data_IF_087582638381
#
_entry.id   IF_087582638381
#
_cell.length_a   1.000
_cell.length_b   1.000
_cell.length_c   1.000
_cell.angle_alpha   90.00
_cell.angle_beta   90.00
_cell.angle_gamma   90.00
#
_symmetry.space_group_name_H-M   'P 1'
#
loop_
_entity.id
_entity.type
_entity.pdbx_description
1 polymer ?
#
# COMPACT_ATOMS: atom_id res chain seq x y z
N UNK A 1 3.36 22.00 12.22
CA UNK A 1 2.53 21.05 13.25
C UNK A 1 2.24 19.95 12.52
N UNK A 2 2.47 18.80 12.22
CA UNK A 2 2.23 17.78 11.56
C UNK A 2 0.96 16.97 12.33
N UNK A 3 -0.37 17.55 12.11
CA UNK A 3 -1.78 16.86 12.21
C UNK A 3 -1.41 15.24 12.02
N UNK A 4 -1.25 14.86 12.81
CA UNK A 4 -1.55 12.57 12.52
C UNK A 4 -2.83 12.75 12.86
N UNK A 5 -3.06 12.98 11.69
CA UNK A 5 -4.63 12.54 11.55
C UNK A 5 -4.96 11.07 11.29
N UNK A 6 -5.35 10.22 12.23
CA UNK A 6 -5.16 9.20 11.96
C UNK A 6 -7.05 8.78 11.16
N UNK A 7 -6.86 8.28 10.24
CA UNK A 7 -7.86 7.80 9.53
C UNK A 7 -8.57 6.59 9.89
N UNK A 8 -9.59 6.45 10.12
CA UNK A 8 -10.78 5.41 10.02
C UNK A 8 -10.61 4.91 8.31
N UNK A 9 -11.17 3.40 8.55
CA UNK A 9 -11.44 2.40 6.95
C UNK A 9 -12.33 3.63 6.00
N UNK A 10 -13.67 4.14 6.82
CA UNK A 10 -14.09 5.22 5.13
C UNK A 10 -13.44 6.27 4.90
N UNK A 11 -12.56 6.44 5.81
CA UNK A 11 -11.86 7.72 5.19
C UNK A 11 -10.44 7.79 4.38
N UNK A 12 -10.18 6.22 4.53
CA UNK A 12 -8.89 5.43 3.75
C UNK A 12 -9.41 5.21 2.69
N UNK A 13 -10.64 4.96 2.78
CA UNK A 13 -11.75 4.30 1.22
C UNK A 13 -11.73 5.75 0.35
N UNK A 14 -11.38 7.35 1.17
CA UNK A 14 -11.70 8.16 0.00
C UNK A 14 -10.87 8.46 -0.17
N UNK A 15 -9.80 8.62 0.72
CA UNK A 15 -8.07 9.04 0.05
C UNK A 15 -7.47 8.26 -0.56
N UNK A 16 -7.71 6.38 -0.81
CA UNK A 16 -7.45 6.47 -1.74
C UNK A 16 -7.97 5.73 -3.10
N UNK A 17 -9.32 6.27 -2.87
CA UNK A 17 -10.46 6.19 -3.62
C UNK A 17 -10.95 4.32 -4.29
N UNK A 18 -10.62 3.84 -3.22
CA UNK A 18 -10.97 2.33 -3.39
C UNK A 18 -12.08 1.57 -2.25
N UNK A 19 -12.95 0.46 -2.83
CA UNK A 19 -13.57 -0.27 -2.17
C UNK A 19 -12.90 -0.74 -0.73
N UNK A 20 -13.96 -0.81 0.00
CA UNK A 20 -13.52 -1.72 1.41
C UNK A 20 -12.95 -2.82 1.29
N UNK A 21 -13.50 -3.74 -0.29
CA UNK A 21 -12.94 -4.81 -0.25
C UNK A 21 -11.54 -5.00 -0.19
N UNK A 22 -10.70 -3.78 -1.40
CA UNK A 22 -8.99 -3.62 -1.36
C UNK A 22 -8.79 -3.39 -0.46
N UNK A 23 -9.06 -2.45 0.45
CA UNK A 23 -8.95 -2.22 2.04
C UNK A 23 -8.36 -3.59 2.62
N UNK A 24 -9.39 -4.50 2.74
CA UNK A 24 -8.95 -5.77 3.38
C UNK A 24 -7.75 -6.56 2.83
N UNK A 25 -7.92 -6.32 1.74
CA UNK A 25 -6.59 -7.32 0.32
C UNK A 25 -5.07 -6.45 0.97
N UNK A 26 -5.33 -5.11 0.87
CA UNK A 26 -3.80 -4.02 1.37
C UNK A 26 -3.83 -4.52 2.42
N UNK A 27 -4.65 -4.72 3.88
CA UNK A 27 -3.86 -5.31 4.90
C UNK A 27 -3.71 -6.46 4.97
N UNK A 28 -4.03 -7.81 3.91
CA UNK A 28 -3.26 -8.78 4.03
C UNK A 28 -1.81 -8.96 3.37
N UNK A 29 -1.78 -7.55 2.75
CA UNK A 29 -0.35 -7.55 2.27
C UNK A 29 0.74 -6.32 3.05
N UNK A 30 0.32 -5.89 4.00
CA UNK A 30 0.90 -5.40 4.97
C UNK A 30 0.65 -3.88 5.07
N UNK A 31 -0.77 -3.71 4.79
CA UNK A 31 -0.71 -2.21 5.25
C UNK A 31 -0.31 -1.22 6.48
N UNK A 32 0.24 -0.31 6.66
CA UNK A 32 0.58 -0.08 7.71
C UNK A 32 -0.41 0.05 8.98
N UNK A 33 -1.35 -0.13 10.06
CA UNK A 33 -2.45 -0.08 10.86
C UNK A 33 -1.56 0.43 11.81
N UNK A 34 -2.54 1.16 12.96
CA UNK A 34 -2.28 0.87 14.08
C UNK A 34 -3.82 0.69 14.94
N UNK A 35 -3.60 -0.16 16.14
CA UNK A 35 -4.72 -0.41 16.79
C UNK A 35 -5.37 -0.05 17.80
N UNK A 36 -6.26 0.52 17.98
CA UNK A 36 -6.83 0.97 18.84
C UNK A 36 -7.92 1.08 19.80
N UNK A 37 -7.74 0.27 20.59
CA UNK A 37 -9.10 -0.34 21.13
C UNK A 37 -9.50 -1.90 20.58
N UNK A 38 -10.59 -1.62 20.15
CA UNK A 38 -11.63 -2.69 19.31
C UNK A 38 -11.66 -2.05 17.94
N UNK A 39 -10.87 -0.79 17.46
CA UNK A 39 -10.98 -0.16 16.05
C UNK A 39 -9.64 -0.24 15.77
N UNK A 40 -9.42 -0.07 14.09
CA UNK A 40 -8.10 0.24 13.24
C UNK A 40 -8.23 1.42 12.75
N UNK A 41 -7.10 1.95 12.94
CA UNK A 41 -6.52 3.72 12.20
C UNK A 41 -5.29 3.19 11.66
N UNK A 42 -5.53 4.35 10.16
CA UNK A 42 -4.24 4.19 9.44
C UNK A 42 -3.95 5.76 9.33
N UNK A 43 -2.32 6.08 9.53
CA UNK A 43 -1.74 7.01 9.91
C UNK A 43 -1.60 8.17 8.18
N UNK A 44 -1.63 8.72 7.22
CA UNK A 44 -2.07 9.02 5.68
C UNK A 44 -0.01 9.01 5.78
N UNK A 45 0.55 9.48 6.20
CA UNK A 45 2.48 9.51 5.73
C UNK A 45 2.66 8.24 5.75
N UNK A 46 1.90 7.15 7.03
CA UNK A 46 3.00 5.58 6.62
C UNK A 46 2.12 4.95 5.55
N UNK A 47 0.81 5.31 4.98
CA UNK A 47 0.01 4.92 4.08
C UNK A 47 0.86 5.14 3.08
N UNK A 48 0.91 6.54 2.78
CA UNK A 48 2.20 7.21 1.28
C UNK A 48 3.48 6.53 1.14
N UNK A 49 4.15 6.45 2.46
CA UNK A 49 5.60 6.00 2.69
C UNK A 49 5.50 4.00 1.97
N UNK A 50 4.54 3.56 2.42
CA UNK A 50 4.01 2.07 2.29
C UNK A 50 3.69 1.78 0.46
N UNK A 51 2.72 2.94 -0.42
CA UNK A 51 2.30 3.05 -1.78
C UNK A 51 4.20 3.24 -2.39
N UNK A 52 4.55 4.32 -1.61
CA UNK A 52 5.72 4.98 -2.68
C UNK A 52 7.14 3.29 -2.55
N UNK A 53 7.24 2.59 -1.52
CA UNK A 53 7.74 1.23 -1.33
C UNK A 53 7.50 -0.09 -2.52
N UNK A 54 6.58 -0.11 -2.16
CA UNK A 54 5.69 -0.69 -2.95
C UNK A 54 6.24 -0.57 -4.71
N UNK A 55 5.86 0.85 -4.94
CA UNK A 55 5.97 1.29 -6.51
C UNK A 55 7.19 1.41 -6.98
N UNK A 56 8.36 1.57 -6.12
CA UNK A 56 10.06 0.76 -6.05
C UNK A 56 10.09 -0.68 -6.05
N UNK A 57 9.52 -1.57 -5.78
CA UNK A 57 9.41 -2.53 -5.56
C UNK A 57 8.66 -3.26 -7.15
N UNK A 58 7.52 -2.92 -7.39
CA UNK A 58 6.77 -3.04 -9.34
C UNK A 58 8.44 -2.66 -10.40
N UNK A 59 9.00 -1.30 -9.71
CA UNK A 59 9.60 -0.97 -10.75
C UNK A 59 11.11 -1.40 -10.82
N UNK A 60 11.22 -2.74 -10.39
CA UNK A 60 12.61 -3.54 -10.52
C UNK A 60 12.83 -3.58 -11.69
N UNK A 61 13.87 -3.40 -12.71
CA UNK A 61 14.28 -3.71 -13.85
C UNK A 61 14.28 -5.45 -13.83
N UNK A 62 14.05 -5.83 -13.30
CA UNK A 62 14.21 -7.71 -13.08
C UNK A 62 13.63 -8.19 -13.98
N UNK A 63 11.99 -7.40 -14.50
CA UNK A 63 11.39 -7.60 -15.76
C UNK A 63 11.96 -7.90 -16.96
N UNK A 64 12.52 -6.95 -17.31
CA UNK A 64 12.95 -6.01 -18.42
C UNK A 64 14.22 -7.25 -18.89
N UNK A 65 14.78 -7.91 -18.15
CA UNK A 65 15.81 -8.94 -18.51
C UNK A 65 15.75 -10.22 -18.81
N UNK A 66 14.11 -10.70 -18.34
CA UNK A 66 13.70 -11.70 -18.71
C UNK A 66 12.83 -12.16 -19.86
N UNK A 67 13.17 -10.98 -20.64
CA UNK A 67 12.53 -11.21 -22.15
C UNK A 67 13.30 -11.53 -22.92
N UNK A 68 14.77 -11.38 -22.93
CA UNK A 68 15.63 -11.60 -24.16
C UNK A 68 16.18 -12.89 -23.95
N UNK A 69 16.17 -13.72 -23.15
CA UNK A 69 16.54 -14.88 -22.97
C UNK A 69 15.85 -16.21 -23.49
N UNK A 70 14.92 -16.11 -24.47
CA UNK A 70 14.10 -17.21 -24.96
C UNK A 70 14.79 -17.83 -26.36
N UNK A 71 15.78 -16.95 -26.62
CA UNK A 71 16.48 -17.28 -28.05
C UNK A 71 17.53 -17.79 -27.93
N UNK A 72 18.26 -18.88 -27.39
CA UNK A 72 19.18 -19.84 -27.07
C UNK A 72 18.72 -21.20 -26.27
N UNK A 73 18.45 -21.77 -27.52
CA UNK A 73 18.22 -23.34 -27.11
C UNK A 73 17.45 -23.88 -28.13
#
# INVERSE_FOLDING_TARGET
>A
MKKESLMTIPELMEFLKVKRNTIYTLRNLGLPTVKIGRSVRFRADSVIKWLSDLEKTSNSPVSAYLSDNTHLL
#
